data_IF_961627622953
#
_entry.id   IF_961627622953
#
_cell.length_a   1.000
_cell.length_b   1.000
_cell.length_c   1.000
_cell.angle_alpha   90.00
_cell.angle_beta   90.00
_cell.angle_gamma   90.00
#
_symmetry.space_group_name_H-M   'P 1'
#
loop_
_entity.id
_entity.type
_entity.pdbx_description
1 polymer ?
#
# COMPACT_ATOMS: atom_id res chain seq x y z
N UNK A 1 7.17 35.11 -14.33
CA UNK A 1 5.81 35.17 -12.90
C UNK A 1 5.54 33.26 -12.41
N UNK A 2 6.36 33.28 -11.35
CA UNK A 2 6.58 31.98 -11.04
C UNK A 2 5.30 31.19 -10.64
N UNK A 3 5.49 30.05 -11.18
CA UNK A 3 4.03 29.28 -11.81
C UNK A 3 3.97 28.75 -10.45
N UNK A 4 2.76 28.90 -9.77
CA UNK A 4 2.30 28.56 -8.43
C UNK A 4 1.13 27.44 -8.39
N UNK A 5 0.85 27.39 -9.54
CA UNK A 5 -0.43 26.21 -10.04
C UNK A 5 0.71 24.78 -9.99
N UNK A 6 1.65 25.09 -10.54
CA UNK A 6 2.69 24.26 -11.57
C UNK A 6 3.01 23.18 -9.94
N UNK A 7 3.11 24.22 -9.37
CA UNK A 7 4.16 23.92 -7.67
C UNK A 7 2.93 22.93 -7.07
N UNK A 8 1.29 23.56 -6.86
CA UNK A 8 0.64 22.79 -6.49
C UNK A 8 0.28 21.86 -6.75
N UNK A 9 0.36 21.49 -8.24
CA UNK A 9 0.61 20.10 -8.70
C UNK A 9 1.37 18.98 -8.65
N UNK A 10 2.60 20.01 -8.50
CA UNK A 10 4.13 18.72 -8.05
C UNK A 10 3.71 18.03 -6.33
N UNK A 11 2.94 19.07 -5.66
CA UNK A 11 2.59 18.50 -4.62
C UNK A 11 1.55 17.55 -4.56
N UNK A 12 0.80 17.95 -5.15
CA UNK A 12 -0.11 16.94 -5.41
C UNK A 12 -0.41 15.08 -5.99
N UNK A 13 1.06 14.90 -6.51
CA UNK A 13 1.70 14.17 -7.41
C UNK A 13 1.10 13.85 -9.00
N UNK A 14 0.33 14.88 -9.19
CA UNK A 14 -0.44 15.13 -10.51
C UNK A 14 0.66 15.32 -12.05
N UNK A 15 1.72 15.82 -11.27
CA UNK A 15 3.01 16.35 -12.71
C UNK A 15 4.01 14.34 -12.88
N UNK A 16 3.63 13.99 -13.63
CA UNK A 16 4.30 12.55 -13.95
C UNK A 16 5.51 12.83 -14.96
N UNK A 17 6.54 12.32 -14.86
CA UNK A 17 7.61 12.15 -15.92
C UNK A 17 8.22 13.43 -16.29
N UNK A 18 9.13 13.62 -17.22
CA UNK A 18 9.70 15.23 -17.72
C UNK A 18 8.94 16.61 -16.86
N UNK A 19 7.59 16.15 -17.04
CA UNK A 19 7.10 17.70 -16.65
C UNK A 19 7.21 18.02 -14.81
N UNK A 20 7.43 16.82 -14.05
CA UNK A 20 7.71 16.75 -12.82
C UNK A 20 8.98 16.85 -12.48
N UNK A 21 9.92 16.54 -13.38
CA UNK A 21 11.44 16.99 -13.30
C UNK A 21 11.56 18.44 -13.55
N UNK A 22 10.95 18.74 -15.04
CA UNK A 22 11.11 20.28 -15.04
C UNK A 22 10.67 21.28 -13.81
N UNK A 23 9.75 21.21 -13.25
CA UNK A 23 9.06 21.63 -11.87
C UNK A 23 9.78 21.65 -10.59
N UNK A 24 10.47 20.48 -10.57
CA UNK A 24 11.24 20.40 -9.24
C UNK A 24 12.74 21.15 -9.54
N UNK A 25 13.65 21.46 -11.01
CA UNK A 25 14.41 22.18 -11.69
C UNK A 25 14.22 23.77 -11.33
N UNK A 26 13.05 24.05 -11.58
CA UNK A 26 12.64 25.41 -11.61
C UNK A 26 12.38 25.73 -9.87
N UNK A 27 11.98 24.79 -9.57
CA UNK A 27 11.78 25.31 -7.92
C UNK A 27 13.02 25.50 -7.32
N UNK A 28 14.17 24.73 -7.54
CA UNK A 28 15.30 24.29 -7.54
C UNK A 28 16.15 25.57 -7.61
N UNK A 29 16.06 26.81 -9.13
CA UNK A 29 16.35 27.65 -8.82
C UNK A 29 16.34 28.91 -8.85
N UNK A 30 14.47 29.00 -8.05
CA UNK A 30 13.93 30.38 -7.62
C UNK A 30 13.55 30.18 -6.39
N UNK A 31 13.89 31.46 -5.48
CA UNK A 31 13.93 31.00 -4.71
C UNK A 31 12.50 31.91 -3.86
N UNK A 32 11.81 32.35 -4.69
CA UNK A 32 10.39 32.61 -4.05
C UNK A 32 9.54 31.41 -3.95
N UNK A 33 9.52 30.28 -5.54
CA UNK A 33 9.03 28.89 -5.60
C UNK A 33 9.52 28.14 -4.28
N UNK A 34 10.77 27.90 -3.63
CA UNK A 34 10.97 27.17 -2.66
C UNK A 34 10.61 27.79 -1.35
N UNK A 35 10.34 29.35 -1.16
CA UNK A 35 10.03 29.55 -0.11
C UNK A 35 7.89 29.31 0.23
N UNK A 36 7.49 29.59 -1.04
CA UNK A 36 6.14 29.03 -1.26
C UNK A 36 5.99 27.55 -0.98
N UNK A 37 7.28 26.65 -1.72
CA UNK A 37 7.14 25.00 -1.44
C UNK A 37 6.41 24.45 -0.08
N UNK A 38 7.69 25.61 1.37
CA UNK A 38 8.03 25.49 2.40
C UNK A 38 6.31 26.02 3.06
N UNK A 39 5.80 27.21 2.80
CA UNK A 39 4.79 27.65 3.25
C UNK A 39 3.70 26.80 3.12
N UNK A 40 3.70 26.13 1.45
CA UNK A 40 2.18 25.04 1.44
C UNK A 40 2.29 23.94 2.14
N UNK A 41 3.49 23.25 2.37
CA UNK A 41 3.90 22.22 3.21
C UNK A 41 3.68 22.76 4.91
N UNK A 42 3.87 23.83 5.17
CA UNK A 42 3.22 24.09 6.83
C UNK A 42 1.94 24.39 6.58
N UNK A 43 1.45 25.06 5.60
CA UNK A 43 0.00 25.11 5.54
C UNK A 43 -0.86 23.26 5.77
N UNK A 44 -0.41 23.00 4.91
CA UNK A 44 -0.54 21.38 5.00
C UNK A 44 -0.64 20.67 6.24
N UNK A 45 0.37 20.93 6.78
CA UNK A 45 0.66 20.32 7.92
C UNK A 45 -0.12 20.82 9.31
N UNK A 46 -0.55 22.51 9.15
CA UNK A 46 -1.41 22.59 10.01
C UNK A 46 -2.77 22.34 10.14
N UNK A 47 -3.47 22.35 8.72
CA UNK A 47 -4.69 21.80 8.26
C UNK A 47 -4.85 20.04 9.06
N UNK A 48 -3.93 19.20 8.70
CA UNK A 48 -4.11 17.77 9.36
C UNK A 48 -3.59 17.78 11.01
N UNK A 49 -3.14 19.12 11.61
CA UNK A 49 -3.16 18.65 12.52
C UNK A 49 -1.52 18.15 13.34
N UNK A 50 -0.95 18.12 12.30
CA UNK A 50 0.25 17.38 12.14
C UNK A 50 1.48 18.54 12.99
N UNK A 51 0.88 19.51 13.61
CA UNK A 51 2.37 20.59 13.73
C UNK A 51 2.96 19.91 15.01
N UNK A 52 4.20 20.39 15.28
CA UNK A 52 4.96 19.72 16.59
C UNK A 52 4.38 21.10 17.42
N UNK A 53 4.84 20.41 18.60
CA UNK A 53 4.67 21.66 19.72
C UNK A 53 5.38 22.79 19.68
N UNK A 54 6.64 22.62 19.19
CA UNK A 54 7.51 23.73 18.67
C UNK A 54 8.16 24.03 17.14
N UNK A 55 8.34 24.57 16.79
CA UNK A 55 8.44 25.11 15.34
C UNK A 55 9.73 25.33 15.14
N UNK A 56 10.68 24.15 14.22
CA UNK A 56 11.89 24.80 14.36
C UNK A 56 11.93 25.39 12.46
N UNK A 57 12.32 26.20 12.46
CA UNK A 57 12.25 26.65 11.39
C UNK A 57 13.59 26.92 10.61
N UNK A 58 14.58 26.49 11.24
CA UNK A 58 16.21 26.36 10.84
C UNK A 58 16.49 24.93 11.01
N UNK A 59 15.64 23.89 10.55
CA UNK A 59 16.09 22.35 10.66
C UNK A 59 16.44 22.61 8.66
N UNK A 60 15.83 22.65 8.19
CA UNK A 60 15.74 22.54 6.29
C UNK A 60 17.17 22.99 6.50
N UNK A 61 17.74 24.15 6.72
CA UNK A 61 19.06 24.68 6.82
C UNK A 61 20.08 24.12 7.52
N UNK A 62 20.00 23.46 8.49
CA UNK A 62 20.57 22.76 9.49
C UNK A 62 21.07 21.28 9.02
N UNK A 63 19.91 20.95 8.27
CA UNK A 63 20.47 19.64 7.11
C UNK A 63 20.84 19.16 5.70
N UNK A 64 20.48 20.76 5.11
CA UNK A 64 21.46 21.58 4.17
C UNK A 64 23.49 21.55 4.10
N UNK A 65 23.26 21.87 5.67
CA UNK A 65 24.60 22.10 6.16
C UNK A 65 25.26 20.44 6.11
N UNK A 66 24.77 19.91 6.99
CA UNK A 66 24.86 18.96 6.98
C UNK A 66 25.22 17.94 6.26
N UNK A 67 24.50 17.64 5.40
CA UNK A 67 24.45 17.15 3.71
C UNK A 67 25.58 17.84 2.69
N UNK A 68 26.32 18.67 2.75
CA UNK A 68 27.49 19.48 2.42
C UNK A 68 28.91 18.97 2.82
N UNK A 69 28.90 18.62 4.68
CA UNK A 69 29.72 18.26 4.94
C UNK A 69 30.01 16.50 5.27
N UNK A 70 28.89 15.71 4.33
CA UNK A 70 29.03 14.33 4.15
C UNK A 70 30.02 14.65 3.35
N UNK A 71 30.99 13.61 3.48
CA UNK A 71 31.72 12.77 2.23
C UNK A 71 31.13 12.10 1.42
N UNK A 72 31.41 13.00 0.14
CA UNK A 72 31.09 12.05 -0.86
C UNK A 72 31.26 10.48 -0.89
N UNK A 73 30.90 9.59 -0.50
CA UNK A 73 30.76 8.11 -0.83
C UNK A 73 30.21 7.89 -1.73
N UNK A 74 31.13 7.45 -3.05
CA UNK A 74 31.37 7.47 -3.95
C UNK A 74 30.53 5.53 -4.11
N UNK A 75 29.63 5.06 -4.54
CA UNK A 75 29.30 4.37 -4.16
C UNK A 75 30.18 2.86 -3.47
N UNK A 76 30.00 2.27 -2.36
CA UNK A 76 30.43 1.02 -2.17
C UNK A 76 31.25 0.32 -3.56
N UNK A 77 32.60 0.93 -3.70
CA UNK A 77 33.15 -0.21 -4.43
C UNK A 77 33.11 -1.50 -4.45
N UNK A 78 32.14 -2.23 -5.37
CA UNK A 78 32.20 -3.89 -4.92
C UNK A 78 33.43 -4.00 -4.74
N UNK A 79 34.10 -4.16 -3.07
CA UNK A 79 35.35 -5.44 -2.73
C UNK A 79 35.53 -6.36 -3.76
N UNK A 80 36.61 -5.90 -4.19
CA UNK A 80 37.09 -7.21 -5.22
C UNK A 80 36.95 -8.82 -4.37
N UNK A 81 35.88 -8.85 -5.10
CA UNK A 81 35.85 -10.49 -4.46
C UNK A 81 36.56 -11.31 -5.12
N UNK A 82 37.89 -11.17 -3.75
CA UNK A 82 38.98 -12.02 -3.58
C UNK A 82 38.66 -13.52 -3.99
N UNK A 83 39.39 -14.05 -5.17
CA UNK A 83 38.71 -14.99 -5.83
C UNK A 83 38.94 -16.27 -4.80
N UNK A 84 37.72 -16.72 -4.59
CA UNK A 84 37.42 -17.76 -3.28
C UNK A 84 39.08 -18.70 -3.77
N UNK A 85 39.35 -18.71 -3.22
CA UNK A 85 40.82 -19.49 -3.43
C UNK A 85 40.35 -21.59 -4.20
N UNK A 86 40.27 -21.78 -5.34
CA UNK A 86 40.19 -22.26 -5.84
C UNK A 86 40.04 -23.89 -4.93
N UNK A 87 39.43 -24.22 -3.90
CA UNK A 87 38.92 -25.43 -3.45
C UNK A 87 38.12 -26.57 -4.47
N UNK A 88 38.80 -27.09 -4.50
CA UNK A 88 37.55 -28.38 -5.79
C UNK A 88 36.63 -28.64 -5.06
N UNK A 89 35.62 -27.75 -4.98
CA UNK A 89 34.16 -28.33 -5.02
C UNK A 89 33.81 -29.39 -6.11
N UNK A 90 33.25 -30.56 -5.64
CA UNK A 90 33.15 -31.60 -6.15
C UNK A 90 31.57 -30.98 -7.58
N UNK A 91 31.40 -31.22 -8.45
CA UNK A 91 30.82 -30.71 -9.70
C UNK A 91 29.13 -30.58 -9.30
N UNK A 92 29.17 -31.46 -8.31
CA UNK A 92 27.93 -31.98 -7.77
C UNK A 92 27.38 -31.45 -7.01
N UNK A 93 27.69 -30.93 -5.95
CA UNK A 93 27.19 -29.40 -4.94
C UNK A 93 27.25 -28.50 -6.02
N UNK A 94 27.49 -27.60 -6.95
CA UNK A 94 26.85 -26.55 -7.70
C UNK A 94 26.20 -26.50 -8.56
N UNK A 95 25.73 -28.03 -8.90
CA UNK A 95 24.51 -28.00 -9.64
C UNK A 95 23.34 -28.55 -8.44
N UNK A 96 23.20 -29.30 -7.33
CA UNK A 96 22.38 -28.96 -6.29
C UNK A 96 22.17 -27.68 -5.82
N UNK A 97 23.28 -26.88 -4.94
CA UNK A 97 23.51 -25.65 -4.61
C UNK A 97 22.49 -24.49 -5.05
N UNK A 98 22.43 -24.50 -6.66
CA UNK A 98 22.27 -23.05 -7.18
C UNK A 98 20.39 -23.74 -6.99
N UNK A 99 20.02 -24.56 -7.28
CA UNK A 99 18.51 -25.51 -7.24
C UNK A 99 18.51 -25.02 -5.38
N UNK A 100 18.55 -25.66 -4.74
CA UNK A 100 18.38 -25.15 -2.97
C UNK A 100 18.55 -23.97 -2.97
N UNK A 101 19.53 -23.23 -3.27
CA UNK A 101 19.86 -21.84 -2.68
C UNK A 101 18.85 -20.43 -3.01
N UNK A 102 17.64 -20.59 -4.04
CA UNK A 102 16.20 -19.79 -4.46
C UNK A 102 15.49 -20.79 -2.90
N UNK A 103 15.17 -21.53 -2.86
CA UNK A 103 14.71 -22.13 -1.65
C UNK A 103 14.97 -21.74 -0.45
N UNK A 104 16.35 -21.66 0.12
CA UNK A 104 16.52 -21.27 1.03
C UNK A 104 16.42 -20.01 1.66
N UNK A 105 16.69 -18.75 1.06
CA UNK A 105 16.08 -17.64 1.04
C UNK A 105 14.38 -17.45 1.19
N UNK A 106 13.45 -18.20 0.53
CA UNK A 106 11.90 -18.18 0.52
C UNK A 106 11.72 -18.73 1.85
N UNK A 107 12.59 -19.64 2.25
CA UNK A 107 11.97 -20.62 3.48
C UNK A 107 12.30 -19.62 4.95
N UNK A 108 13.48 -18.88 4.85
CA UNK A 108 14.10 -17.90 5.68
C UNK A 108 12.96 -16.82 5.67
N UNK A 109 12.24 -16.25 4.61
CA UNK A 109 11.77 -15.06 4.98
C UNK A 109 10.05 -16.02 5.50
N UNK A 110 9.51 -17.15 4.83
CA UNK A 110 8.44 -17.51 5.21
C UNK A 110 8.43 -17.60 6.91
N UNK A 111 9.45 -18.43 7.59
CA UNK A 111 9.91 -18.94 9.01
C UNK A 111 10.45 -17.74 9.71
N UNK A 112 11.07 -16.51 9.07
CA UNK A 112 10.97 -15.65 10.25
C UNK A 112 9.39 -15.00 10.25
N UNK A 113 8.84 -14.98 9.32
CA UNK A 113 7.03 -14.32 9.37
C UNK A 113 6.36 -15.17 10.15
N UNK A 114 6.51 -16.28 10.05
CA UNK A 114 5.48 -17.69 10.84
C UNK A 114 6.29 -17.61 12.53
N UNK A 115 7.45 -17.65 12.76
CA UNK A 115 8.05 -17.03 14.19
C UNK A 115 7.44 -16.28 14.82
N UNK A 116 7.72 -14.92 13.73
CA UNK A 116 7.52 -13.31 14.22
C UNK A 116 6.52 -13.30 14.42
N UNK A 117 5.03 -13.75 13.69
CA UNK A 117 3.63 -13.41 14.48
C UNK A 117 3.65 -13.92 15.96
N UNK A 118 4.14 -15.64 16.07
CA UNK A 118 3.82 -15.48 17.37
C UNK A 118 4.72 -15.25 18.17
N UNK A 119 5.46 -14.72 17.80
CA UNK A 119 6.14 -14.21 19.53
C UNK A 119 5.45 -12.53 19.14
N UNK A 120 4.82 -11.96 18.88
CA UNK A 120 4.18 -10.93 18.93
C UNK A 120 3.07 -11.15 19.88
N UNK A 121 2.32 -12.42 19.85
CA UNK A 121 1.11 -12.91 20.44
C UNK A 121 1.39 -13.01 21.95
N UNK A 122 3.00 -13.41 22.25
CA UNK A 122 3.31 -14.19 23.52
C UNK A 122 3.47 -13.44 24.47
N UNK A 123 2.93 -11.83 24.35
CA UNK A 123 3.10 -10.94 25.61
C UNK A 123 2.19 -10.24 25.97
N UNK A 124 0.87 -10.16 25.37
CA UNK A 124 -0.06 -8.92 25.38
C UNK A 124 -1.66 -10.04 25.54
N UNK A 125 -1.89 -10.57 26.46
CA UNK A 125 -2.62 -11.08 27.00
C UNK A 125 -3.81 -9.90 27.60
N UNK A 126 -4.66 -9.46 26.71
CA UNK A 126 -5.92 -8.39 26.63
C UNK A 126 -6.85 -8.29 25.55
N UNK A 127 -7.71 -9.02 25.27
CA UNK A 127 -8.34 -8.27 23.68
C UNK A 127 -8.14 -8.68 22.38
N UNK A 128 -9.32 -9.34 21.67
CA UNK A 128 -8.86 -9.31 20.03
C UNK A 128 -9.32 -8.05 19.54
N UNK A 129 -8.40 -7.15 18.70
CA UNK A 129 -9.19 -6.30 17.79
C UNK A 129 -9.59 -6.81 16.83
N UNK A 130 -10.50 -6.24 16.37
CA UNK A 130 -11.25 -6.92 15.01
C UNK A 130 -10.55 -5.34 14.20
N UNK A 131 -9.50 -6.22 13.15
CA UNK A 131 -9.49 -4.94 12.24
C UNK A 131 -10.66 -4.01 11.68
N UNK A 132 -11.59 -3.45 11.45
CA UNK A 132 -12.32 -2.45 10.82
C UNK A 132 -11.54 -1.86 9.64
N UNK A 133 -11.27 -2.45 8.54
CA UNK A 133 -11.10 -1.16 7.55
C UNK A 133 -12.49 0.03 7.10
N UNK A 134 -12.29 1.00 7.16
CA UNK A 134 -13.30 1.91 7.25
C UNK A 134 -12.68 2.78 5.98
N UNK A 135 -12.91 2.13 4.68
CA UNK A 135 -13.18 2.75 3.47
C UNK A 135 -13.93 3.94 3.22
N UNK A 136 -13.98 5.47 3.81
CA UNK A 136 -14.71 6.12 3.56
C UNK A 136 -14.61 6.80 1.93
N UNK A 137 -15.53 6.26 1.16
CA UNK A 137 -16.05 6.51 -0.34
C UNK A 137 -16.11 8.24 -0.08
N UNK A 138 -15.61 8.60 -1.34
CA UNK A 138 -16.25 10.27 -1.69
C UNK A 138 -16.75 9.70 -2.78
N UNK A 139 -18.40 9.98 -2.26
CA UNK A 139 -19.05 10.74 -3.37
C UNK A 139 -20.60 9.37 -3.32
N UNK A 140 -21.09 9.19 -2.37
CA UNK A 140 -22.54 7.94 -2.59
C UNK A 140 -23.22 8.16 -1.12
N UNK A 141 -24.40 8.17 -1.32
CA UNK A 141 -25.37 7.67 -0.41
C UNK A 141 -25.18 6.19 0.43
N UNK A 142 -25.17 6.54 1.89
CA UNK A 142 -24.50 5.61 3.00
C UNK A 142 -25.78 4.40 2.72
N UNK A 143 -25.58 3.32 2.43
CA UNK A 143 -26.26 2.11 3.03
C UNK A 143 -25.63 1.43 3.59
N UNK A 144 -25.43 1.98 5.28
CA UNK A 144 -24.54 1.46 5.98
C UNK A 144 -25.01 -0.41 6.49
N UNK A 145 -23.90 -1.15 5.46
CA UNK A 145 -23.97 -2.77 5.74
C UNK A 145 -23.53 -2.91 7.32
N UNK A 146 -24.05 -3.02 8.38
CA UNK A 146 -24.02 -3.60 9.94
C UNK A 146 -24.04 -4.58 9.46
N UNK A 147 -22.63 -5.52 9.54
CA UNK A 147 -22.58 -6.85 10.28
C UNK A 147 -21.87 -6.76 12.19
N UNK A 148 -23.85 -7.13 11.99
CA UNK A 148 -24.20 -7.58 13.62
C UNK A 148 -23.46 -8.64 13.82
N UNK A 149 -22.59 -9.12 14.69
CA UNK A 149 -21.70 -10.02 15.46
C UNK A 149 -23.10 -9.80 16.68
N UNK A 150 -23.88 -11.02 16.68
CA UNK A 150 -24.43 -11.66 18.00
C UNK A 150 -23.59 -12.25 19.42
N UNK A 151 -23.11 -11.87 19.72
CA UNK A 151 -22.62 -12.47 21.20
C UNK A 151 -23.33 -13.44 22.15
N UNK A 152 -22.83 -14.48 22.14
CA UNK A 152 -23.47 -16.10 22.42
C UNK A 152 -24.17 -15.89 23.37
N UNK A 153 -25.75 -15.82 23.13
CA UNK A 153 -26.38 -16.95 24.02
C UNK A 153 -27.94 -17.52 23.05
N UNK A 154 -28.24 -17.25 22.00
CA UNK A 154 -29.46 -17.79 21.09
C UNK A 154 -28.37 -18.60 19.87
N UNK A 155 -27.96 -19.43 20.03
CA UNK A 155 -27.30 -20.76 19.02
C UNK A 155 -28.43 -21.87 18.20
N UNK A 156 -29.91 -21.62 18.96
CA UNK A 156 -30.45 -22.55 18.66
C UNK A 156 -31.46 -22.27 17.65
N UNK A 157 -31.86 -20.58 18.10
CA UNK A 157 -32.89 -19.73 17.48
C UNK A 157 -32.79 -18.80 16.18
N UNK A 158 -31.62 -18.35 16.12
CA UNK A 158 -30.57 -17.86 15.27
C UNK A 158 -30.51 -18.76 14.08
N UNK A 159 -30.36 -19.56 13.91
CA UNK A 159 -29.84 -20.83 12.92
C UNK A 159 -31.16 -21.12 11.80
N UNK A 160 -32.31 -21.34 12.26
CA UNK A 160 -33.47 -21.30 11.41
C UNK A 160 -33.65 -19.63 10.77
N UNK A 161 -33.62 -18.91 11.90
CA UNK A 161 -33.62 -17.17 10.76
C UNK A 161 -32.59 -16.99 9.61
N UNK A 162 -31.13 -17.85 10.11
CA UNK A 162 -30.45 -17.86 8.92
C UNK A 162 -30.30 -18.38 7.68
N UNK A 163 -31.15 -19.67 7.75
CA UNK A 163 -31.45 -20.27 6.73
C UNK A 163 -32.68 -19.95 6.03
N UNK A 164 -33.44 -19.67 6.12
CA UNK A 164 -34.49 -18.93 5.52
C UNK A 164 -34.37 -17.68 4.42
N UNK A 165 -33.40 -17.13 5.43
CA UNK A 165 -32.62 -15.60 4.64
C UNK A 165 -31.60 -16.15 3.62
N UNK A 166 -31.13 -17.34 3.79
CA UNK A 166 -30.18 -17.66 2.67
C UNK A 166 -30.36 -18.16 1.47
N UNK A 167 -32.19 -19.07 2.02
CA UNK A 167 -32.80 -19.74 0.82
C UNK A 167 -33.34 -18.78 0.16
N UNK A 168 -33.83 -17.76 0.24
CA UNK A 168 -34.26 -16.18 -0.08
C UNK A 168 -33.48 -15.76 -1.15
N UNK A 169 -32.21 -15.32 -0.68
CA UNK A 169 -31.01 -15.37 -1.29
C UNK A 169 -30.36 -16.14 -2.19
N UNK A 170 -30.78 -17.29 -1.99
CA UNK A 170 -30.61 -18.27 -3.55
C UNK A 170 -31.56 -18.19 -4.50
N UNK A 171 -33.11 -17.89 -4.00
CA UNK A 171 -33.95 -17.69 -5.00
C UNK A 171 -33.93 -16.78 -5.66
N UNK A 172 -33.23 -15.30 -5.08
CA UNK A 172 -32.89 -14.06 -5.83
C UNK A 172 -32.22 -14.53 -6.87
N UNK A 173 -30.60 -15.29 -6.26
CA UNK A 173 -29.69 -15.48 -7.50
C UNK A 173 -30.02 -16.41 -8.22
N UNK A 174 -30.58 -17.35 -8.17
CA UNK A 174 -31.63 -18.46 -9.08
C UNK A 174 -32.54 -17.32 -10.27
N UNK A 175 -32.67 -16.33 -9.77
CA UNK A 175 -33.47 -15.49 -10.89
C UNK A 175 -32.85 -14.51 -11.03
N UNK A 176 -32.36 -13.95 -11.15
CA UNK A 176 -31.24 -12.98 -11.77
C UNK A 176 -30.34 -14.17 -12.49
N UNK A 177 -29.81 -15.50 -12.58
CA UNK A 177 -29.17 -15.78 -13.10
C UNK A 177 -30.21 -16.44 -14.78
N UNK A 178 -31.18 -16.66 -14.65
CA UNK A 178 -32.28 -16.92 -15.43
C UNK A 178 -32.44 -15.82 -16.31
N UNK A 179 -32.77 -14.98 -15.75
CA UNK A 179 -32.96 -13.45 -16.31
C UNK A 179 -32.11 -12.92 -17.41
N UNK A 180 -30.69 -13.14 -16.71
CA UNK A 180 -29.66 -12.83 -17.15
C UNK A 180 -29.05 -13.98 -18.69
N UNK A 181 -29.31 -15.23 -18.84
CA UNK A 181 -29.00 -15.78 -19.51
C UNK A 181 -30.03 -15.77 -21.11
N UNK A 182 -31.59 -15.48 -20.65
CA UNK A 182 -32.34 -14.75 -21.03
C UNK A 182 -31.72 -13.02 -21.94
N UNK A 183 -31.48 -12.47 -20.98
CA UNK A 183 -30.98 -11.19 -22.08
C UNK A 183 -29.59 -11.94 -22.89
N UNK A 184 -28.70 -12.74 -22.69
CA UNK A 184 -28.06 -13.06 -23.85
C UNK A 184 -28.26 -13.85 -24.65
N UNK A 185 -29.18 -14.50 -24.73
CA UNK A 185 -30.24 -14.96 -25.64
C UNK A 185 -30.78 -13.71 -26.70
N UNK A 186 -31.47 -12.76 -25.91
CA UNK A 186 -31.84 -11.77 -27.04
C UNK A 186 -31.08 -11.12 -27.66
N UNK A 187 -29.87 -10.82 -26.47
CA UNK A 187 -28.79 -9.86 -27.41
C UNK A 187 -28.19 -10.78 -28.82
N UNK A 188 -28.25 -12.16 -28.63
CA UNK A 188 -27.40 -13.12 -29.05
C UNK A 188 -28.51 -13.38 -30.80
N UNK A 189 -30.03 -13.38 -30.71
CA UNK A 189 -31.05 -13.35 -31.39
C UNK A 189 -31.26 -12.14 -32.08
N UNK A 190 -31.27 -11.14 -31.95
CA UNK A 190 -30.50 -9.51 -32.28
C UNK A 190 -29.84 -9.31 -33.32
N UNK A 191 -28.55 -10.09 -32.97
CA UNK A 191 -26.96 -10.22 -33.63
C UNK A 191 -27.57 -11.19 -35.04
N UNK A 192 -28.28 -12.28 -34.99
CA UNK A 192 -28.44 -13.41 -36.18
C UNK A 192 -29.25 -12.40 -37.36
N UNK A 193 -30.04 -11.27 -36.57
CA UNK A 193 -31.05 -11.34 -37.86
C UNK A 193 -30.90 -10.01 -38.69
N UNK A 194 -29.26 -9.37 -38.61
CA UNK A 194 -28.96 -8.20 -39.31
C UNK A 194 -27.81 -9.18 -40.30
#
# INVERSE_FOLDING_TARGET
MANKEQLSALMDGVLDGEQGRQAIDEVMSDAELQASWSRYHLIGDAMRGELPDTMQFDLCDKIAMALDEEPTVLAPQPAPTAPLHGGKVIPLVRRFGQQMGQYAIAASVAAAVIFGVQHYQGQDSVTPVNPVLNTIPIGGNAAPVSVHYPKDDSRARQQALTEQQMNEQRDRINAFLRDHQLQQRLHQAQQVQE
#
